data_IF_125459687361
#
_entry.id   IF_125459687361
#
_cell.length_a   1.000
_cell.length_b   1.000
_cell.length_c   1.000
_cell.angle_alpha   90.00
_cell.angle_beta   90.00
_cell.angle_gamma   90.00
#
_symmetry.space_group_name_H-M   'P 1'
#
loop_
_entity.id
_entity.type
_entity.pdbx_description
1 polymer ?
#
# COMPACT_ATOMS: atom_id res chain seq x y z
N UNK A 1 -7.19 -38.20 -41.64
CA UNK A 1 -7.50 -37.34 -40.20
C UNK A 1 -8.11 -35.56 -40.75
N UNK A 2 -7.51 -34.84 -41.76
CA UNK A 2 -8.19 -33.77 -42.33
C UNK A 2 -9.26 -33.92 -42.77
N UNK A 3 -9.71 -34.72 -43.58
CA UNK A 3 -10.70 -35.28 -43.96
C UNK A 3 -12.19 -35.29 -43.09
N UNK A 4 -11.94 -36.44 -42.04
CA UNK A 4 -12.30 -36.82 -40.77
C UNK A 4 -12.80 -35.88 -39.90
N UNK A 5 -12.04 -34.78 -39.78
CA UNK A 5 -12.22 -33.42 -38.71
C UNK A 5 -13.32 -32.32 -39.47
N UNK A 6 -13.27 -32.25 -40.90
CA UNK A 6 -14.31 -31.39 -41.64
C UNK A 6 -15.78 -32.12 -41.51
N UNK A 7 -15.60 -33.30 -41.76
CA UNK A 7 -16.73 -34.35 -41.63
C UNK A 7 -17.26 -34.10 -40.22
N UNK A 8 -16.84 -34.13 -39.05
CA UNK A 8 -17.18 -34.41 -37.32
C UNK A 8 -17.35 -33.00 -37.09
N UNK A 9 -16.76 -32.12 -36.98
CA UNK A 9 -17.36 -30.69 -36.70
C UNK A 9 -17.68 -29.68 -37.64
N UNK A 10 -19.15 -28.86 -37.03
CA UNK A 10 -20.11 -28.12 -37.33
C UNK A 10 -19.78 -26.81 -37.58
N UNK A 11 -17.95 -26.93 -37.86
CA UNK A 11 -17.78 -25.60 -38.43
C UNK A 11 -15.95 -25.91 -38.90
N UNK A 12 -16.04 -25.47 -39.82
CA UNK A 12 -13.90 -25.71 -40.72
C UNK A 12 -13.12 -25.46 -39.39
N UNK A 13 -12.17 -25.96 -39.59
CA UNK A 13 -11.01 -26.18 -38.20
C UNK A 13 -10.64 -24.55 -38.47
N UNK A 14 -10.40 -23.82 -39.95
CA UNK A 14 -9.69 -22.78 -40.17
C UNK A 14 -10.11 -21.48 -39.02
N UNK A 15 -11.77 -21.62 -39.13
CA UNK A 15 -12.38 -20.91 -38.46
C UNK A 15 -12.69 -21.05 -36.61
N UNK A 16 -12.19 -21.83 -36.36
CA UNK A 16 -12.02 -22.60 -35.13
C UNK A 16 -10.35 -21.81 -34.82
N UNK A 17 -9.48 -22.04 -34.90
CA UNK A 17 -8.35 -21.74 -35.16
C UNK A 17 -8.49 -20.11 -35.15
N UNK A 18 -9.26 -19.41 -36.19
CA UNK A 18 -9.28 -17.99 -36.07
C UNK A 18 -10.10 -17.73 -34.44
N UNK A 19 -11.45 -18.13 -34.15
CA UNK A 19 -11.94 -17.62 -33.50
C UNK A 19 -10.76 -17.53 -32.07
N UNK A 20 -10.16 -18.68 -31.77
CA UNK A 20 -8.83 -18.84 -30.52
C UNK A 20 -7.98 -17.95 -30.71
N UNK A 21 -7.58 -17.24 -32.11
CA UNK A 21 -6.65 -16.19 -32.33
C UNK A 21 -7.20 -15.05 -32.06
N UNK A 22 -8.69 -14.61 -32.26
CA UNK A 22 -9.22 -13.39 -31.76
C UNK A 22 -9.72 -13.30 -30.51
N UNK A 23 -9.97 -15.12 -30.07
CA UNK A 23 -9.99 -14.81 -28.20
C UNK A 23 -8.96 -14.37 -27.34
N UNK A 24 -7.84 -14.75 -28.01
CA UNK A 24 -5.99 -14.89 -27.57
C UNK A 24 -5.70 -13.38 -27.48
N UNK A 25 -6.12 -12.52 -28.33
CA UNK A 25 -5.64 -11.40 -29.04
C UNK A 25 -7.04 -10.30 -28.30
N UNK A 26 -8.11 -11.02 -27.54
CA UNK A 26 -9.00 -9.81 -26.67
C UNK A 26 -8.47 -10.06 -25.31
N UNK A 27 -7.45 -11.36 -24.83
CA UNK A 27 -7.61 -11.55 -23.61
C UNK A 27 -6.46 -10.85 -23.42
N UNK A 28 -5.09 -10.29 -24.59
CA UNK A 28 -4.23 -9.58 -24.20
C UNK A 28 -4.85 -8.44 -23.51
N UNK A 29 -4.52 -7.79 -22.26
CA UNK A 29 -4.55 -7.00 -21.08
C UNK A 29 -3.52 -5.87 -22.09
N UNK A 30 -4.36 -4.97 -23.30
CA UNK A 30 -3.12 -3.76 -23.58
C UNK A 30 -3.16 -2.93 -22.72
N UNK A 31 -1.76 -2.65 -21.98
CA UNK A 31 -1.64 -1.59 -20.78
C UNK A 31 -1.37 -0.32 -21.74
N UNK A 32 -2.65 0.30 -21.35
CA UNK A 32 -2.67 1.92 -21.94
C UNK A 32 -2.05 2.81 -20.62
N UNK A 33 -0.87 3.62 -21.59
CA UNK A 33 -0.20 4.43 -21.19
C UNK A 33 -0.59 5.67 -20.52
N UNK A 34 -0.73 5.65 -18.86
CA UNK A 34 -1.36 7.30 -18.46
C UNK A 34 -0.56 8.14 -18.53
N UNK A 35 -1.19 9.19 -19.29
CA UNK A 35 -0.24 10.30 -19.97
C UNK A 35 -0.73 11.17 -18.54
N UNK A 36 -0.60 11.11 -17.74
CA UNK A 36 -0.54 11.78 -16.17
C UNK A 36 0.65 11.18 -15.12
N UNK A 37 1.91 11.49 -15.89
CA UNK A 37 3.17 11.43 -14.35
C UNK A 37 3.35 12.85 -14.38
N UNK A 38 2.73 14.20 -14.58
CA UNK A 38 3.58 15.28 -14.55
C UNK A 38 3.49 16.25 -13.16
N UNK A 39 2.63 15.10 -12.19
CA UNK A 39 2.82 15.85 -10.63
C UNK A 39 3.25 14.80 -9.56
N UNK A 40 3.45 13.87 -10.11
CA UNK A 40 4.19 12.76 -9.16
C UNK A 40 5.17 12.73 -8.64
N UNK A 41 5.41 13.55 -7.29
CA UNK A 41 6.75 12.84 -6.61
C UNK A 41 7.24 11.66 -6.58
N UNK A 42 8.25 11.52 -7.95
CA UNK A 42 9.15 10.19 -7.44
C UNK A 42 9.40 9.87 -6.29
N UNK A 43 9.85 8.33 -5.68
CA UNK A 43 10.25 7.89 -4.58
C UNK A 43 11.75 8.68 -4.82
N UNK A 44 12.33 9.53 -3.65
CA UNK A 44 14.07 9.53 -3.98
C UNK A 44 13.86 9.44 -2.75
N UNK A 45 15.31 8.00 -2.92
CA UNK A 45 15.88 7.27 -1.80
C UNK A 45 16.85 8.43 -0.55
N UNK A 46 17.74 9.64 -1.82
CA UNK A 46 18.13 10.51 -0.97
C UNK A 46 17.39 11.60 0.28
N UNK A 47 16.08 11.79 -0.76
CA UNK A 47 14.84 12.48 0.30
C UNK A 47 14.44 11.60 1.84
N UNK A 48 14.20 10.25 1.13
CA UNK A 48 14.25 9.10 2.63
C UNK A 48 15.26 9.46 3.44
N UNK A 49 16.78 9.27 3.12
CA UNK A 49 17.73 9.45 3.72
C UNK A 49 17.76 10.54 4.63
N UNK A 50 17.68 11.68 3.70
CA UNK A 50 17.76 13.27 4.81
C UNK A 50 16.54 13.29 5.51
N UNK A 51 15.22 12.69 5.92
CA UNK A 51 14.10 12.56 5.94
C UNK A 51 14.13 11.53 7.73
N UNK A 52 14.76 10.39 7.35
CA UNK A 52 15.26 9.72 8.72
C UNK A 52 16.65 10.07 9.23
N UNK A 53 17.55 10.89 8.82
CA UNK A 53 18.24 11.68 9.34
C UNK A 53 17.59 12.72 10.78
N UNK A 54 16.52 13.82 9.79
CA UNK A 54 15.96 14.19 11.12
C UNK A 54 14.99 13.66 11.89
N UNK A 55 14.43 12.50 11.35
CA UNK A 55 13.80 11.91 12.72
C UNK A 55 14.50 11.47 13.63
N UNK A 56 15.81 10.60 13.59
CA UNK A 56 16.90 10.44 14.47
C UNK A 56 17.67 11.81 15.38
N UNK A 57 17.29 12.91 14.72
CA UNK A 57 17.48 14.22 15.53
C UNK A 57 16.52 14.32 16.57
N UNK A 58 15.17 14.16 15.67
CA UNK A 58 13.75 15.01 16.35
C UNK A 58 13.87 13.67 17.72
N UNK A 59 14.15 12.46 17.44
CA UNK A 59 13.96 11.46 18.28
C UNK A 59 14.71 11.70 20.18
N UNK A 60 15.97 12.23 19.93
CA UNK A 60 16.79 12.82 20.77
C UNK A 60 15.86 13.90 21.23
N UNK A 61 15.85 14.73 20.54
CA UNK A 61 14.77 15.76 20.94
C UNK A 61 13.88 15.54 22.04
N UNK A 62 12.99 14.71 22.08
CA UNK A 62 11.76 14.13 22.58
C UNK A 62 12.18 13.15 23.36
N UNK A 63 13.34 12.83 23.70
CA UNK A 63 14.05 11.98 24.77
C UNK A 63 14.92 12.86 26.09
N UNK A 64 14.94 14.72 25.65
CA UNK A 64 15.96 15.07 26.27
C UNK A 64 17.51 15.18 25.77
N UNK A 65 17.55 14.36 24.81
CA UNK A 65 19.24 14.27 24.47
C UNK A 65 19.53 12.62 24.47
N UNK A 66 20.40 12.03 24.15
CA UNK A 66 21.03 11.00 23.39
C UNK A 66 21.98 10.36 25.15
N UNK A 67 20.97 8.74 25.50
CA UNK A 67 21.27 8.57 26.78
C UNK A 67 23.04 7.91 26.55
N UNK A 68 23.57 7.50 27.62
CA UNK A 68 25.19 7.25 27.61
C UNK A 68 24.70 5.64 27.00
N UNK A 69 25.87 5.45 26.09
CA UNK A 69 25.97 3.67 25.41
C UNK A 69 25.05 4.12 24.21
N UNK A 70 24.02 4.95 23.76
CA UNK A 70 23.57 5.14 22.81
C UNK A 70 24.07 6.24 21.51
N UNK A 71 25.07 6.64 21.84
CA UNK A 71 25.54 7.67 21.12
C UNK A 71 26.47 7.04 20.32
N UNK A 72 27.09 6.40 20.21
CA UNK A 72 28.03 5.67 18.75
C UNK A 72 26.92 5.15 17.53
N UNK A 73 26.31 4.70 18.77
CA UNK A 73 24.50 3.74 17.58
C UNK A 73 24.02 5.15 16.85
N UNK A 74 23.29 5.94 17.29
CA UNK A 74 23.01 7.74 16.64
C UNK A 74 23.92 7.87 16.01
N UNK A 75 25.25 8.17 16.20
CA UNK A 75 26.35 8.81 15.30
C UNK A 75 26.32 7.84 13.78
N UNK A 76 26.79 6.92 14.29
CA UNK A 76 26.83 5.60 13.38
C UNK A 76 25.87 5.91 11.96
N UNK A 77 24.46 5.81 12.81
CA UNK A 77 22.99 5.92 11.66
C UNK A 77 22.77 7.42 10.90
N UNK A 78 22.92 8.15 11.89
CA UNK A 78 22.98 9.71 11.36
C UNK A 78 24.08 10.00 10.20
N UNK A 79 24.54 9.60 10.18
CA UNK A 79 26.23 9.61 9.39
C UNK A 79 26.23 9.05 8.10
N UNK A 80 25.70 7.19 7.97
CA UNK A 80 25.37 6.40 7.28
C UNK A 80 24.05 7.47 6.31
N UNK A 81 22.89 8.05 6.71
CA UNK A 81 21.86 8.82 6.02
C UNK A 81 22.32 10.00 5.70
N UNK A 82 23.31 10.68 6.60
CA UNK A 82 24.10 11.72 5.46
C UNK A 82 24.80 10.81 4.42
N UNK A 83 25.63 10.32 4.93
CA UNK A 83 25.85 10.01 2.98
C UNK A 83 24.83 9.31 2.04
N UNK A 84 23.98 8.60 2.41
CA UNK A 84 23.27 7.99 1.70
C UNK A 84 21.92 9.52 0.80
N UNK A 85 21.66 10.59 1.78
CA UNK A 85 21.26 11.21 1.01
C UNK A 85 22.42 12.30 -0.21
N UNK A 86 23.20 12.08 0.24
CA UNK A 86 24.50 12.76 -0.27
C UNK A 86 24.94 14.41 -0.18
N UNK A 87 24.74 14.50 1.38
CA UNK A 87 24.80 15.60 1.55
C UNK A 87 26.83 15.66 1.85
N UNK A 88 26.76 15.18 2.41
CA UNK A 88 28.46 14.79 2.52
C UNK A 88 28.83 13.54 1.22
N UNK A 89 30.39 13.57 1.38
CA UNK A 89 31.03 12.31 0.82
C UNK A 89 32.26 12.15 1.94
N UNK A 90 32.69 10.86 1.56
CA UNK A 90 33.83 10.52 2.15
C UNK A 90 35.00 11.40 2.81
N UNK A 91 35.42 11.86 1.77
CA UNK A 91 36.66 12.90 2.33
C UNK A 91 36.34 13.77 3.30
N UNK A 92 35.29 14.31 3.69
CA UNK A 92 34.33 15.11 4.18
C UNK A 92 33.81 14.46 5.65
N UNK A 93 33.17 13.11 5.43
CA UNK A 93 32.90 12.36 6.70
C UNK A 93 33.54 12.65 8.00
N UNK A 94 34.51 12.51 8.20
CA UNK A 94 35.06 12.72 9.37
C UNK A 94 35.12 13.88 10.36
N UNK A 95 34.78 15.02 9.39
CA UNK A 95 34.15 16.76 10.01
C UNK A 95 33.08 16.55 10.47
N UNK A 96 32.64 15.65 9.25
CA UNK A 96 30.47 15.74 9.78
C UNK A 96 29.95 14.34 11.44
N UNK A 97 31.00 13.83 11.08
CA UNK A 97 31.03 12.69 12.26
C UNK A 97 31.46 13.47 13.20
N UNK A 98 32.60 14.44 13.13
CA UNK A 98 32.91 15.37 14.73
C UNK A 98 31.51 16.66 14.98
N UNK A 99 31.18 16.97 13.50
CA UNK A 99 29.81 18.07 13.80
C UNK A 99 28.71 17.30 14.17
N UNK A 100 28.06 16.12 14.22
CA UNK A 100 27.32 15.17 14.71
C UNK A 100 27.34 15.11 16.11
N UNK A 101 28.56 14.16 16.56
CA UNK A 101 29.19 13.98 17.97
C UNK A 101 28.65 15.14 18.67
N UNK A 102 29.01 16.42 18.12
CA UNK A 102 28.97 17.70 19.23
C UNK A 102 27.17 17.63 19.07
N UNK A 103 26.50 17.72 18.18
CA UNK A 103 24.79 17.28 18.51
C UNK A 103 24.22 16.97 19.24
N UNK A 104 25.37 15.26 19.34
CA UNK A 104 24.90 14.35 20.41
C UNK A 104 25.15 14.45 21.68
N UNK A 105 26.38 15.28 21.87
CA UNK A 105 26.89 15.11 23.29
C UNK A 105 28.15 16.04 22.81
N UNK A 106 28.19 17.21 23.56
CA UNK A 106 29.39 18.24 23.61
C UNK A 106 30.60 17.73 23.92
N UNK A 107 30.68 17.15 25.07
CA UNK A 107 31.60 16.65 25.99
C UNK A 107 32.11 15.29 25.34
N UNK A 108 31.62 14.48 24.41
CA UNK A 108 31.47 13.38 24.15
C UNK A 108 33.36 13.13 23.27
N UNK A 109 33.60 12.09 23.37
CA UNK A 109 34.93 11.85 22.76
C UNK A 109 34.65 10.00 22.24
N UNK A 110 34.53 10.36 20.47
CA UNK A 110 34.34 9.25 20.07
C UNK A 110 35.57 8.54 19.20
N UNK A 111 35.95 7.69 18.48
CA UNK A 111 37.43 6.90 18.00
C UNK A 111 37.04 6.97 16.44
N UNK A 112 37.49 7.73 15.60
CA UNK A 112 37.32 7.48 14.76
C UNK A 112 37.55 6.19 13.74
N UNK A 113 38.54 5.08 14.65
CA UNK A 113 38.51 4.13 13.88
C UNK A 113 37.17 3.12 14.43
N UNK A 114 36.08 3.47 15.03
CA UNK A 114 34.76 3.08 14.78
C UNK A 114 34.29 2.91 13.95
N UNK A 115 34.55 4.54 12.82
CA UNK A 115 33.73 4.86 11.46
C UNK A 115 34.57 3.66 10.29
N UNK A 116 35.89 3.55 10.19
CA UNK A 116 35.88 2.97 9.85
C UNK A 116 35.58 1.73 8.39
N UNK A 117 34.66 1.02 8.83
CA UNK A 117 33.99 0.46 8.15
C UNK A 117 32.57 1.15 7.69
N UNK A 118 32.37 2.08 8.16
CA UNK A 118 31.14 2.77 7.46
C UNK A 118 32.14 4.07 6.51
N UNK A 119 33.61 4.52 6.37
CA UNK A 119 34.19 5.02 5.44
C UNK A 119 34.78 4.13 4.36
N UNK A 120 34.85 3.05 4.55
CA UNK A 120 35.27 1.55 3.32
C UNK A 120 33.96 1.72 2.48
N UNK A 121 33.15 1.74 3.27
CA UNK A 121 31.96 1.40 2.77
C UNK A 121 30.73 2.90 1.83
N UNK A 122 31.09 3.89 2.09
CA UNK A 122 31.50 5.20 1.55
C UNK A 122 32.25 5.49 0.26
N UNK A 123 33.58 4.82 0.53
CA UNK A 123 34.19 5.12 -0.84
C UNK A 123 33.85 4.29 -1.72
N UNK A 124 33.02 3.00 -1.44
CA UNK A 124 32.35 2.39 -2.11
C UNK A 124 31.24 2.47 -3.09
N UNK A 125 30.52 3.57 -2.51
CA UNK A 125 29.24 3.92 -2.63
C UNK A 125 29.01 5.16 -3.78
N UNK A 126 30.42 5.98 -3.22
CA UNK A 126 30.91 7.21 -4.60
C UNK A 126 31.59 6.52 -5.58
N UNK A 127 32.17 5.32 -5.98
CA UNK A 127 32.42 4.85 -7.27
C UNK A 127 31.42 4.33 -7.88
N UNK A 128 30.12 3.92 -6.82
CA UNK A 128 28.86 3.74 -7.78
C UNK A 128 28.97 1.80 -7.40
N UNK A 129 29.63 1.61 -6.36
CA UNK A 129 29.68 -0.08 -6.49
C UNK A 129 28.74 -0.59 -5.58
N UNK A 130 28.02 -1.71 -6.09
CA UNK A 130 26.80 -2.76 -5.93
C UNK A 130 27.63 -3.91 -5.12
N UNK A 131 26.71 -3.95 -3.73
CA UNK A 131 26.68 -5.63 -3.39
C UNK A 131 25.25 -6.14 -3.66
N UNK A 132 25.97 -7.41 -4.11
CA UNK A 132 24.33 -8.69 -4.87
C UNK A 132 24.50 -9.25 -3.15
N UNK A 133 23.05 -9.45 -3.10
CA UNK A 133 22.77 -9.97 -1.48
C UNK A 133 21.22 -10.23 -1.76
N UNK A 134 21.15 -11.84 -1.81
CA UNK A 134 19.60 -12.74 -2.15
C UNK A 134 19.22 -12.35 -3.44
N UNK A 135 20.58 -12.26 -4.48
CA UNK A 135 20.01 -12.65 -5.59
C UNK A 135 19.61 -10.67 -6.24
N UNK A 136 19.52 -9.74 -5.16
CA UNK A 136 19.38 -8.44 -5.29
C UNK A 136 20.73 -7.63 -5.04
N UNK A 137 20.90 -6.60 -6.54
CA UNK A 137 21.60 -5.72 -5.85
C UNK A 137 21.21 -4.21 -5.08
N UNK A 138 22.25 -3.87 -3.96
CA UNK A 138 22.18 -2.89 -3.21
C UNK A 138 23.31 -2.13 -2.96
N UNK A 139 23.12 -0.89 -2.47
CA UNK A 139 24.12 0.07 -2.41
C UNK A 139 24.88 -0.23 -1.19
N UNK A 140 26.18 0.12 -1.14
CA UNK A 140 27.41 -0.65 -0.16
C UNK A 140 27.00 -0.20 1.48
N UNK A 141 26.09 1.32 1.48
CA UNK A 141 25.87 1.39 3.13
C UNK A 141 24.72 0.86 3.23
N UNK A 142 25.01 0.69 4.05
CA UNK A 142 23.34 0.43 5.25
C UNK A 142 21.79 1.29 4.81
N UNK A 143 20.99 -0.10 4.51
CA UNK A 143 19.80 0.57 3.98
C UNK A 143 18.71 -0.29 4.84
N UNK A 144 18.33 0.47 6.34
CA UNK A 144 17.83 -0.49 7.37
C UNK A 144 16.28 -0.26 6.89
N UNK A 145 15.56 -1.29 7.31
CA UNK A 145 13.88 -1.41 7.25
C UNK A 145 13.53 -0.38 8.42
N UNK A 146 12.82 -0.14 8.26
CA UNK A 146 11.64 1.14 9.41
C UNK A 146 11.63 0.15 10.69
N UNK A 147 11.64 -1.79 10.20
CA UNK A 147 10.94 -2.24 11.52
C UNK A 147 12.65 -2.61 12.31
N UNK A 148 13.49 -2.64 11.49
CA UNK A 148 14.95 -2.27 12.18
C UNK A 148 15.48 -1.79 12.97
N UNK A 149 15.37 -0.15 12.41
CA UNK A 149 15.48 1.25 13.04
C UNK A 149 14.14 1.67 14.46
N UNK A 150 13.23 0.58 14.12
CA UNK A 150 12.47 0.96 15.50
C UNK A 150 12.72 -0.14 16.33
N UNK A 151 12.85 -1.51 16.18
CA UNK A 151 14.07 -2.35 17.00
C UNK A 151 14.93 -1.58 17.26
N UNK A 152 15.69 -1.26 16.70
CA UNK A 152 17.36 -0.90 17.26
C UNK A 152 17.19 0.56 18.27
N UNK A 153 16.68 1.27 17.76
CA UNK A 153 16.34 2.50 19.19
C UNK A 153 15.31 2.67 19.90
N UNK A 154 14.34 1.23 20.22
CA UNK A 154 13.40 0.91 21.11
C UNK A 154 12.13 1.91 20.81
N UNK A 155 12.07 2.55 19.53
CA UNK A 155 10.79 3.64 19.43
C UNK A 155 9.72 3.17 19.77
N UNK A 156 9.15 4.11 20.51
CA UNK A 156 8.08 4.00 20.99
C UNK A 156 6.63 4.05 20.10
N UNK A 157 5.29 3.84 19.64
CA UNK A 157 4.32 4.32 19.55
C UNK A 157 4.10 5.67 19.31
N UNK A 158 4.53 6.14 21.06
CA UNK A 158 4.08 7.51 20.84
C UNK A 158 5.11 8.61 20.15
N UNK A 159 6.15 8.32 20.18
CA UNK A 159 7.66 8.31 19.66
C UNK A 159 7.46 8.15 17.84
N UNK A 160 6.92 7.56 17.75
CA UNK A 160 6.70 7.24 16.07
C UNK A 160 5.29 8.26 15.68
N UNK A 161 4.55 8.36 16.62
CA UNK A 161 3.48 9.38 16.26
C UNK A 161 4.21 10.94 15.86
N UNK A 162 4.95 11.08 16.39
CA UNK A 162 5.93 12.51 16.07
C UNK A 162 6.98 12.89 15.23
N UNK A 163 7.48 11.25 14.63
CA UNK A 163 8.71 11.22 13.68
C UNK A 163 7.15 10.98 12.08
N UNK A 164 8.28 11.27 10.88
CA UNK A 164 7.65 11.26 10.00
C UNK A 164 7.99 9.99 9.06
N UNK A 165 9.08 9.36 9.22
CA UNK A 165 9.22 7.82 7.95
C UNK A 165 9.55 7.09 9.21
N UNK A 166 9.93 7.23 10.12
CA UNK A 166 10.64 6.19 11.24
C UNK A 166 9.30 5.73 11.75
N UNK A 167 8.31 5.03 11.26
CA UNK A 167 7.29 4.48 11.49
C UNK A 167 6.90 3.14 10.83
N UNK A 168 5.54 1.99 12.20
CA UNK A 168 5.70 1.07 11.52
C UNK A 168 4.33 0.87 10.22
N UNK A 169 4.47 0.07 10.20
CA UNK A 169 3.27 -0.46 9.17
C UNK A 169 2.12 -0.15 9.37
N UNK A 170 1.65 -0.29 10.78
CA UNK A 170 0.84 -0.19 10.97
C UNK A 170 -0.50 1.59 11.12
N UNK A 171 1.05 2.28 11.71
CA UNK A 171 0.94 3.69 11.58
C UNK A 171 1.01 4.62 10.76
N UNK A 172 1.91 3.69 9.40
CA UNK A 172 1.80 4.47 8.06
C UNK A 172 0.57 4.37 7.31
N UNK A 173 -0.41 3.43 7.54
CA UNK A 173 -1.64 2.89 6.93
C UNK A 173 -2.84 3.79 7.86
N UNK A 174 -2.77 4.28 9.04
CA UNK A 174 -3.40 4.95 9.59
C UNK A 174 -3.54 6.36 8.90
N UNK A 175 -2.27 6.83 8.92
CA UNK A 175 -1.89 8.14 8.32
C UNK A 175 -2.75 8.23 6.56
N UNK A 176 -2.00 7.21 5.87
CA UNK A 176 -3.01 6.95 4.84
C UNK A 176 -4.59 7.05 4.99
N UNK A 177 -5.23 6.31 5.79
CA UNK A 177 -6.39 6.49 5.60
C UNK A 177 -6.72 7.76 6.17
N UNK A 178 -6.26 8.32 7.31
CA UNK A 178 -6.98 9.70 7.48
C UNK A 178 -6.02 10.81 6.61
N UNK A 179 -5.56 10.84 5.49
CA UNK A 179 -5.05 11.54 4.70
C UNK A 179 -6.39 11.44 3.55
N UNK A 180 -6.87 9.73 2.91
CA UNK A 180 -7.58 9.92 2.07
C UNK A 180 -9.15 10.21 2.47
N UNK A 181 -9.14 10.11 3.90
CA UNK A 181 -10.63 10.07 4.28
C UNK A 181 -10.76 12.02 3.87
N UNK A 182 -9.30 12.92 4.76
CA UNK A 182 -9.95 14.38 4.81
C UNK A 182 -10.07 15.16 3.19
N UNK A 183 -8.90 13.95 2.32
CA UNK A 183 -9.50 14.42 1.11
C UNK A 183 -10.63 14.12 0.15
N UNK A 184 -11.10 13.22 0.91
CA UNK A 184 -12.62 12.49 0.15
C UNK A 184 -13.70 13.79 0.87
N UNK A 185 -13.87 14.10 2.62
CA UNK A 185 -14.31 15.17 2.85
C UNK A 185 -14.42 16.80 2.13
N UNK A 186 -12.83 17.14 1.83
CA UNK A 186 -12.44 17.86 1.11
C UNK A 186 -13.06 18.20 0.16
N UNK A 187 -13.41 17.25 -1.19
CA UNK A 187 -14.17 16.75 -2.13
C UNK A 187 -15.53 16.51 -2.54
N UNK A 188 -16.03 17.03 -0.77
CA UNK A 188 -17.64 17.34 -0.99
C UNK A 188 -18.31 15.78 -0.47
N UNK A 189 -17.81 14.93 -0.09
CA UNK A 189 -18.13 13.60 0.20
C UNK A 189 -18.60 13.53 1.22
N UNK A 190 -20.01 13.37 1.71
CA UNK A 190 -21.06 13.51 2.79
C UNK A 190 -20.42 12.53 3.60
N UNK A 191 -20.52 12.42 5.09
CA UNK A 191 -20.09 11.32 6.52
C UNK A 191 -21.38 10.19 6.07
N UNK A 192 -20.53 9.48 5.68
CA UNK A 192 -21.67 7.85 6.06
C UNK A 192 -22.97 8.14 6.81
N UNK A 193 -22.68 8.82 7.93
CA UNK A 193 -23.92 9.10 8.93
C UNK A 193 -25.01 9.42 8.29
N UNK A 194 -24.48 10.88 7.85
CA UNK A 194 -25.12 11.84 7.18
C UNK A 194 -26.07 10.92 5.75
N UNK A 195 -25.15 10.27 5.18
CA UNK A 195 -25.65 9.88 3.93
C UNK A 195 -26.47 8.75 4.21
N UNK A 196 -26.42 7.93 5.47
CA UNK A 196 -27.34 7.11 6.29
C UNK A 196 -28.48 7.85 6.61
N UNK A 197 -28.63 8.81 7.08
CA UNK A 197 -30.03 9.72 7.15
C UNK A 197 -30.41 9.91 6.42
N UNK A 198 -29.95 10.42 5.57
CA UNK A 198 -30.87 11.43 4.12
C UNK A 198 -31.10 9.97 3.69
N UNK A 199 -30.73 9.03 3.43
CA UNK A 199 -31.45 7.49 2.88
C UNK A 199 -32.57 6.82 3.81
N UNK A 200 -32.67 7.07 5.00
CA UNK A 200 -33.64 6.78 6.05
C UNK A 200 -34.36 7.55 5.78
N UNK A 201 -33.94 9.08 5.97
CA UNK A 201 -35.07 9.90 5.31
C UNK A 201 -36.30 9.60 4.31
N UNK A 202 -35.40 9.52 3.24
CA UNK A 202 -36.08 9.40 2.03
C UNK A 202 -36.96 7.99 2.06
N UNK A 203 -36.65 7.05 2.99
CA UNK A 203 -37.14 5.28 3.53
C UNK A 203 -38.69 5.86 3.64
N UNK A 204 -38.56 6.85 4.86
CA UNK A 204 -39.31 7.03 5.41
C UNK A 204 -40.65 7.82 4.85
N UNK A 205 -39.94 8.63 4.14
CA UNK A 205 -41.02 10.00 3.10
C UNK A 205 -41.72 8.74 2.07
N UNK A 206 -41.02 7.85 1.44
CA UNK A 206 -41.57 6.85 0.83
C UNK A 206 -42.68 5.97 1.84
N UNK A 207 -42.67 5.53 2.50
CA UNK A 207 -43.38 4.90 3.85
C UNK A 207 -44.40 5.63 3.84
N UNK A 208 -44.55 6.76 4.38
CA UNK A 208 -45.37 7.65 4.81
C UNK A 208 -46.82 8.09 3.54
N UNK A 209 -45.99 8.10 2.30
CA UNK A 209 -47.33 8.52 0.80
C UNK A 209 -47.45 7.26 0.74
N UNK A 210 -46.97 5.89 0.92
CA UNK A 210 -47.80 4.43 0.73
C UNK A 210 -48.60 4.45 2.20
N UNK A 211 -48.83 4.60 2.94
CA UNK A 211 -49.73 4.32 4.04
C UNK A 211 -50.90 5.93 3.54
N UNK A 212 -50.50 6.94 2.89
CA UNK A 212 -51.82 7.90 2.72
C UNK A 212 -52.49 6.97 0.90
N UNK A 213 -52.20 6.01 0.87
CA UNK A 213 -53.15 5.50 -0.40
C UNK A 213 -51.88 5.76 -2.10
N UNK A 214 -50.93 6.22 -2.05
CA UNK A 214 -50.34 6.70 -3.16
C UNK A 214 -50.19 5.62 -4.16
N UNK A 215 -49.85 5.84 -5.47
CA UNK A 215 -49.71 4.74 -6.19
C UNK A 215 -47.72 5.06 -6.33
N UNK A 216 -46.98 3.40 -6.59
CA UNK A 216 -45.44 3.82 -6.53
C UNK A 216 -45.39 4.27 -8.07
N UNK A 217 -45.77 4.64 -8.58
CA UNK A 217 -45.50 5.70 -9.85
C UNK A 217 -45.77 7.27 -8.89
N UNK A 218 -46.63 7.30 -8.56
CA UNK A 218 -47.19 8.92 -7.82
C UNK A 218 -46.04 8.99 -6.95
N UNK A 219 -45.69 8.25 -5.80
CA UNK A 219 -44.82 8.74 -4.85
C UNK A 219 -43.43 9.27 -5.83
N UNK A 220 -42.89 8.53 -6.49
CA UNK A 220 -41.70 8.02 -7.71
C UNK A 220 -41.81 9.64 -8.24
N UNK A 221 -43.16 10.16 -8.76
CA UNK A 221 -43.10 11.51 -9.15
C UNK A 221 -43.56 12.34 -8.64
N UNK A 222 -43.42 12.08 -7.04
CA UNK A 222 -43.65 13.49 -5.64
C UNK A 222 -42.20 13.70 -5.46
N UNK A 223 -41.64 12.40 -5.48
CA UNK A 223 -40.43 12.68 -4.71
C UNK A 223 -39.12 12.82 -5.81
N UNK A 224 -39.54 12.93 -6.84
CA UNK A 224 -38.48 12.91 -8.57
C UNK A 224 -37.25 11.63 -8.72
N UNK A 225 -37.72 10.18 -7.87
CA UNK A 225 -37.40 9.88 -7.97
C UNK A 225 -37.79 8.32 -8.79
N UNK A 226 -36.90 7.32 -9.41
CA UNK A 226 -36.93 6.48 -9.97
C UNK A 226 -37.82 5.61 -9.50
N UNK A 227 -38.96 4.92 -10.29
CA UNK A 227 -40.08 3.52 -9.67
C UNK A 227 -39.51 2.44 -8.65
N UNK A 228 -38.20 2.18 -9.40
CA UNK A 228 -37.09 1.37 -9.11
C UNK A 228 -36.22 1.29 -7.62
N UNK A 229 -35.97 2.83 -7.17
CA UNK A 229 -35.67 3.53 -6.33
C UNK A 229 -37.13 3.62 -4.68
N UNK A 230 -37.81 3.76 -5.60
CA UNK A 230 -39.32 3.90 -4.74
C UNK A 230 -39.54 2.43 -3.85
N UNK A 231 -39.15 1.25 -5.04
CA UNK A 231 -39.26 -0.02 -4.95
C UNK A 231 -38.54 -0.27 -3.22
N UNK A 232 -37.49 0.09 -3.73
CA UNK A 232 -36.28 -0.32 -3.27
C UNK A 232 -36.83 0.17 -1.43
N UNK A 233 -36.59 1.37 -1.45
CA UNK A 233 -36.86 1.95 -0.60
C UNK A 233 -38.68 1.43 0.36
N UNK A 234 -39.34 0.79 -0.05
CA UNK A 234 -40.62 -0.23 0.54
C UNK A 234 -40.11 -1.34 0.68
N UNK A 235 -39.51 -1.84 0.20
CA UNK A 235 -38.66 -3.33 0.48
C UNK A 235 -37.91 -3.70 1.54
N UNK A 236 -36.85 -2.20 1.86
CA UNK A 236 -35.90 -1.98 3.10
C UNK A 236 -36.51 -2.06 4.08
N UNK A 237 -35.96 -3.28 5.11
CA UNK A 237 -36.73 -3.28 6.41
C UNK A 237 -36.08 -1.87 7.13
N UNK A 238 -37.02 -1.45 8.30
CA UNK A 238 -36.49 -0.22 8.96
C UNK A 238 -34.92 -0.24 9.35
N UNK A 239 -33.78 0.24 8.67
CA UNK A 239 -32.26 -0.26 9.67
C UNK A 239 -31.81 -0.94 9.15
N UNK A 240 -32.07 -1.65 7.56
CA UNK A 240 -30.86 -2.52 6.74
C UNK A 240 -30.86 -1.61 5.29
N UNK A 241 -29.48 -1.38 5.22
CA UNK A 241 -29.36 -0.93 3.99
C UNK A 241 -29.64 -1.43 2.84
N UNK A 242 -29.93 -0.31 2.10
CA UNK A 242 -30.12 -0.97 0.63
C UNK A 242 -29.12 -1.84 -0.02
N UNK A 243 -29.72 -2.96 -1.01
CA UNK A 243 -28.75 -3.68 -1.44
C UNK A 243 -28.05 -3.18 -2.13
N UNK A 244 -27.00 -2.98 -2.62
CA UNK A 244 -25.94 -2.42 -3.69
C UNK A 244 -26.85 -3.15 -5.25
N UNK A 245 -27.15 -2.36 -6.11
CA UNK A 245 -27.37 -3.11 -6.87
C UNK A 245 -26.75 -3.90 -8.00
N UNK A 246 -25.74 -4.53 -7.48
CA UNK A 246 -24.68 -6.05 -7.60
C UNK A 246 -25.02 -7.03 -6.93
N UNK A 247 -26.06 -7.30 -6.22
CA UNK A 247 -26.12 -8.61 -5.42
C UNK A 247 -28.18 -8.66 -6.37
N UNK A 248 -28.31 -8.87 -7.59
CA UNK A 248 -29.81 -9.75 -7.93
C UNK A 248 -28.91 -10.55 -8.99
N UNK A 249 -28.44 -11.72 -8.59
CA UNK A 249 -28.77 -13.26 -9.43
C UNK A 249 -28.37 -14.14 -9.00
N UNK A 250 -28.72 -14.79 -7.38
CA UNK A 250 -28.10 -16.05 -6.60
C UNK A 250 -29.67 -16.37 -5.65
N UNK A 251 -30.92 -16.77 -6.27
CA UNK A 251 -32.13 -17.10 -6.35
C UNK A 251 -32.94 -18.03 -7.70
N UNK A 252 -31.69 -19.24 -8.16
CA UNK A 252 -32.57 -20.41 -9.00
C UNK A 252 -31.26 -20.75 -9.50
N UNK A 253 -30.44 -22.02 -8.99
CA UNK A 253 -29.55 -23.08 -9.72
C UNK A 253 -29.81 -24.09 -8.55
N UNK A 254 -31.06 -25.44 -8.29
CA UNK A 254 -30.83 -26.80 -7.98
C UNK A 254 -30.15 -26.99 -8.97
N UNK A 255 -28.87 -28.05 -9.15
CA UNK A 255 -28.28 -28.63 -9.45
C UNK A 255 -26.58 -28.33 -8.89
N UNK A 256 -26.38 -29.04 -7.59
CA UNK A 256 -25.00 -28.95 -7.52
C UNK A 256 -24.26 -30.37 -7.91
N UNK A 257 -23.82 -30.45 -8.70
CA UNK A 257 -22.66 -31.51 -9.32
C UNK A 257 -21.55 -31.59 -8.29
N UNK A 258 -20.98 -32.34 -7.50
CA UNK A 258 -20.53 -32.09 -6.74
C UNK A 258 -18.99 -32.70 -7.45
N UNK A 259 -18.37 -31.74 -8.28
CA UNK A 259 -16.86 -32.11 -8.60
C UNK A 259 -15.66 -32.19 -7.66
N UNK A 260 -15.60 -33.76 -7.29
CA UNK A 260 -14.48 -34.12 -6.38
C UNK A 260 -13.22 -33.68 -7.13
N UNK A 261 -12.56 -32.53 -6.80
CA UNK A 261 -11.44 -32.25 -6.65
C UNK A 261 -9.97 -33.36 -5.92
N UNK A 262 -9.59 -34.41 -6.76
CA UNK A 262 -8.95 -35.47 -5.93
C UNK A 262 -8.07 -34.63 -5.36
N UNK A 263 -7.45 -35.43 -4.09
CA UNK A 263 -6.47 -34.98 -3.12
C UNK A 263 -4.98 -34.92 -4.28
N UNK A 264 -4.44 -33.98 -3.94
CA UNK A 264 -3.01 -34.06 -4.19
C UNK A 264 -2.02 -34.78 -3.40
N UNK A 265 -2.00 -35.90 -4.22
CA UNK A 265 -1.14 -36.66 -2.98
C UNK A 265 0.47 -35.79 -3.18
N UNK A 266 0.80 -35.71 -1.96
CA UNK A 266 2.48 -34.83 -1.87
C UNK A 266 3.24 -36.39 -2.32
N UNK A 267 4.11 -36.02 -3.35
CA UNK A 267 4.87 -36.62 -4.23
C UNK A 267 6.59 -37.20 -2.98
N UNK A 268 6.45 -37.96 -2.69
CA UNK A 268 7.99 -38.95 -1.28
C UNK A 268 9.43 -37.96 -2.21
N UNK A 269 9.89 -37.27 -1.56
CA UNK A 269 11.43 -37.07 -1.58
C UNK A 269 11.86 -38.09 -1.46
N UNK A 270 13.03 -38.36 -2.45
CA UNK A 270 13.89 -39.40 -2.26
C UNK A 270 15.37 -38.69 -2.06
N UNK A 271 16.13 -39.66 -1.86
CA UNK A 271 16.80 -39.71 -0.56
C UNK A 271 17.74 -38.84 -0.69
N UNK A 272 18.78 -38.22 -0.01
CA UNK A 272 19.83 -37.20 0.24
C UNK A 272 21.04 -38.43 -0.30
N UNK A 273 21.76 -37.44 -1.45
CA UNK A 273 23.12 -38.49 -2.02
C UNK A 273 24.11 -37.50 -0.72
N UNK A 274 25.52 -38.18 -0.36
CA UNK A 274 26.34 -38.07 0.55
C UNK A 274 27.39 -36.91 -0.04
#
# INVERSE_FOLDING_TARGET
FEYLAEMLLPVARWTIEQQRQERAERRQLKLLSGAKTDNLRGFSGRQLAWHRLEDLRKLATLRGGVSEGERMQHLFWRLNFLLLSGATHSSQMYYEAKALAGELAPTWAYRDKELMTLYSKAKAYEKGEKISFAGREFAPLYTPKNDTLINLFQITDDEQAQLRTIISKGMAKGRDRARKEAARRAAGAVDRETYLEAANAKQAQAQALRAQGLSIRAIAQQMGVSVGSVSGYLKAAPGVQSPSVLQADLAGCSKSVRITNGEAHARPVGPAFE
#
